data_IF_278682299832
#
_entry.id   IF_278682299832
#
_cell.length_a   1.000
_cell.length_b   1.000
_cell.length_c   1.000
_cell.angle_alpha   90.00
_cell.angle_beta   90.00
_cell.angle_gamma   90.00
#
_symmetry.space_group_name_H-M   'P 1'
#
loop_
_entity.id
_entity.type
_entity.pdbx_description
1 polymer ?
#
# COMPACT_ATOMS: atom_id res chain seq x y z
N UNK A 1 -0.22 4.06 -7.29
CA UNK A 1 -0.14 2.90 -8.45
C UNK A 1 -0.59 3.57 -9.66
N UNK A 2 -1.27 3.95 -10.02
CA UNK A 2 -1.99 5.07 -11.16
C UNK A 2 -0.63 5.92 -11.76
N UNK A 3 -0.08 6.88 -11.27
CA UNK A 3 0.03 7.73 -11.58
C UNK A 3 1.84 7.13 -12.23
N UNK A 4 2.63 6.31 -11.09
CA UNK A 4 3.70 5.51 -11.63
C UNK A 4 3.84 4.86 -12.75
N UNK A 5 2.39 4.12 -12.75
CA UNK A 5 2.73 2.81 -13.99
C UNK A 5 2.11 3.48 -15.29
N UNK A 6 1.59 4.88 -15.09
CA UNK A 6 0.94 4.73 -16.65
C UNK A 6 2.08 5.93 -17.18
N UNK A 7 2.70 6.45 -16.10
CA UNK A 7 4.34 7.52 -17.09
C UNK A 7 4.73 7.55 -18.02
N UNK A 8 5.22 6.29 -17.95
CA UNK A 8 6.14 5.75 -18.85
C UNK A 8 5.44 5.49 -19.98
N UNK A 9 4.55 4.40 -20.57
CA UNK A 9 3.25 4.18 -21.06
C UNK A 9 2.63 5.56 -21.92
N UNK A 10 1.96 6.90 -21.22
CA UNK A 10 2.01 8.12 -21.92
C UNK A 10 3.22 8.34 -22.14
N UNK A 11 4.48 8.72 -21.85
CA UNK A 11 5.77 9.57 -21.84
C UNK A 11 5.46 8.68 -23.76
N UNK A 12 5.64 7.28 -23.76
CA UNK A 12 6.11 6.87 -25.36
C UNK A 12 4.57 7.64 -26.06
N UNK A 13 3.47 7.53 -25.67
CA UNK A 13 2.78 7.69 -26.43
C UNK A 13 2.57 9.13 -27.01
N UNK A 14 3.34 9.82 -26.19
CA UNK A 14 3.24 11.44 -26.69
C UNK A 14 4.52 11.63 -27.38
N UNK A 15 5.23 10.68 -27.61
CA UNK A 15 5.85 10.42 -28.69
C UNK A 15 6.08 10.12 -29.62
N UNK A 16 4.73 9.80 -30.13
CA UNK A 16 4.09 8.66 -31.24
C UNK A 16 4.75 7.42 -31.10
N UNK A 17 5.24 6.64 -30.22
CA UNK A 17 5.83 5.49 -29.91
C UNK A 17 4.79 4.42 -29.03
N UNK A 18 3.39 4.43 -30.00
CA UNK A 18 2.21 3.99 -29.31
C UNK A 18 2.81 2.17 -29.25
N UNK A 19 3.60 1.54 -30.27
CA UNK A 19 3.66 0.50 -30.79
C UNK A 19 4.56 -0.25 -29.39
N UNK A 20 5.40 0.97 -29.08
CA UNK A 20 6.62 0.51 -28.20
C UNK A 20 5.73 0.83 -26.80
N UNK A 21 4.76 1.77 -26.90
CA UNK A 21 3.71 1.86 -25.25
C UNK A 21 3.31 0.56 -24.74
N UNK A 22 2.44 -0.03 -26.12
CA UNK A 22 1.92 -1.49 -25.86
C UNK A 22 2.42 -2.37 -25.50
N UNK A 23 3.46 -2.54 -26.57
CA UNK A 23 4.55 -3.64 -26.18
C UNK A 23 5.36 -4.06 -25.04
N UNK A 24 5.49 -2.72 -24.20
CA UNK A 24 5.78 -2.18 -22.90
C UNK A 24 4.88 -2.71 -21.90
N UNK A 25 2.99 -2.06 -22.13
CA UNK A 25 2.12 -2.40 -21.39
C UNK A 25 2.34 -3.70 -21.37
N UNK A 26 2.11 -4.85 -21.76
CA UNK A 26 2.39 -6.19 -21.88
C UNK A 26 3.26 -6.64 -21.04
N UNK A 27 4.54 -6.47 -21.48
CA UNK A 27 5.63 -7.12 -20.39
C UNK A 27 5.78 -6.76 -19.25
N UNK A 28 5.11 -4.93 -18.63
CA UNK A 28 5.28 -4.73 -17.89
C UNK A 28 4.18 -5.02 -16.84
N UNK A 29 2.66 -5.41 -17.32
CA UNK A 29 1.71 -6.08 -17.09
C UNK A 29 2.23 -7.43 -16.23
N UNK A 30 2.60 -8.67 -17.00
CA UNK A 30 3.15 -9.97 -16.13
C UNK A 30 3.91 -9.84 -15.52
N UNK A 31 5.01 -8.67 -15.54
CA UNK A 31 6.18 -8.72 -14.26
C UNK A 31 5.83 -8.17 -13.42
N UNK A 32 4.75 -7.51 -13.11
CA UNK A 32 3.96 -6.79 -11.94
C UNK A 32 3.46 -7.75 -11.06
N UNK A 33 2.79 -8.68 -11.58
CA UNK A 33 1.66 -9.76 -10.87
C UNK A 33 2.75 -10.33 -10.19
N UNK A 34 4.04 -10.85 -10.47
CA UNK A 34 5.47 -11.41 -10.05
C UNK A 34 6.30 -10.92 -9.35
N UNK A 35 6.24 -9.87 -9.49
CA UNK A 35 6.91 -8.88 -8.39
C UNK A 35 6.20 -8.40 -7.24
N UNK A 36 5.13 -8.76 -7.15
CA UNK A 36 3.73 -8.43 -6.19
C UNK A 36 3.60 -9.72 -5.05
N UNK A 37 3.26 -10.98 -6.11
CA UNK A 37 3.15 -12.11 -5.51
C UNK A 37 4.24 -12.70 -4.82
N UNK A 38 5.29 -12.97 -5.20
CA UNK A 38 6.52 -13.20 -4.93
C UNK A 38 7.28 -12.65 -3.73
N UNK A 39 7.33 -11.41 -3.74
CA UNK A 39 7.90 -11.83 -2.43
C UNK A 39 7.03 -11.20 -1.21
N UNK A 40 5.67 -11.40 -1.22
CA UNK A 40 4.68 -11.32 -0.55
C UNK A 40 4.18 -12.38 -0.11
N UNK A 41 4.31 -13.83 -0.89
CA UNK A 41 4.06 -14.98 -0.44
C UNK A 41 5.06 -15.87 0.05
N UNK A 42 6.50 -15.06 0.28
CA UNK A 42 7.49 -15.58 0.78
C UNK A 42 7.90 -15.05 2.19
N UNK A 43 7.02 -13.57 1.76
CA UNK A 43 6.85 -13.32 3.67
C UNK A 43 6.01 -13.84 4.40
N UNK A 44 4.76 -14.25 3.62
CA UNK A 44 3.93 -14.95 4.48
C UNK A 44 4.49 -16.32 4.73
N UNK A 45 5.34 -17.09 3.63
CA UNK A 45 6.15 -18.65 4.19
C UNK A 45 6.71 -18.39 5.24
N UNK A 46 7.83 -17.08 5.62
CA UNK A 46 8.61 -17.10 6.56
C UNK A 46 7.81 -16.93 8.38
N UNK A 47 6.41 -15.73 7.53
CA UNK A 47 5.68 -15.67 8.84
C UNK A 47 5.01 -17.33 9.18
N UNK A 48 4.57 -17.83 8.22
CA UNK A 48 3.91 -19.40 8.76
C UNK A 48 4.98 -20.42 9.63
N UNK A 49 6.18 -19.80 9.36
CA UNK A 49 7.01 -21.06 9.67
C UNK A 49 7.97 -20.38 10.93
N UNK A 50 7.70 -19.11 11.14
CA UNK A 50 8.07 -18.50 12.89
C UNK A 50 6.54 -19.00 13.41
N UNK A 51 5.71 -18.63 12.80
CA UNK A 51 3.94 -19.33 13.78
C UNK A 51 4.48 -20.36 14.09
N UNK A 52 4.60 -21.80 13.41
CA UNK A 52 4.72 -22.82 13.53
C UNK A 52 5.84 -23.27 14.09
N UNK A 53 7.12 -22.23 14.80
CA UNK A 53 7.85 -22.58 15.28
C UNK A 53 7.48 -22.10 17.43
N UNK A 54 6.52 -21.51 17.14
CA UNK A 54 5.91 -21.14 18.73
C UNK A 54 6.72 -19.73 18.81
N UNK A 55 7.21 -18.86 17.73
CA UNK A 55 7.42 -17.27 18.06
C UNK A 55 6.60 -16.66 18.40
N UNK A 56 5.64 -16.73 17.95
CA UNK A 56 4.46 -15.70 18.01
C UNK A 56 3.24 -15.86 19.63
N UNK A 57 4.34 -16.75 20.50
CA UNK A 57 3.48 -17.58 22.07
C UNK A 57 2.99 -15.85 22.61
N UNK A 58 4.24 -15.19 22.64
CA UNK A 58 4.25 -13.65 23.31
C UNK A 58 2.80 -12.89 22.93
N UNK A 59 2.87 -12.84 21.66
CA UNK A 59 2.32 -12.12 20.89
C UNK A 59 0.73 -12.13 21.22
N UNK A 60 0.47 -13.23 21.03
CA UNK A 60 -1.30 -14.26 21.20
C UNK A 60 -1.06 -13.94 22.56
N UNK A 61 -0.50 -14.14 23.54
CA UNK A 61 -0.61 -13.95 24.90
C UNK A 61 -0.95 -12.71 25.36
N UNK A 62 -0.49 -11.50 24.27
CA UNK A 62 -0.31 -10.01 25.00
C UNK A 62 -1.41 -9.54 25.22
N UNK A 63 -1.63 -8.36 25.86
CA UNK A 63 -3.19 -8.05 26.41
C UNK A 63 -3.29 -6.54 25.44
N UNK A 64 -2.30 -6.37 24.66
CA UNK A 64 -2.50 -5.52 23.20
C UNK A 64 -3.32 -5.89 22.24
N UNK A 65 -4.10 -5.67 22.12
CA UNK A 65 -5.53 -5.82 20.95
C UNK A 65 -4.95 -6.10 19.72
N UNK A 66 -4.02 -5.22 19.08
CA UNK A 66 -3.94 -5.72 17.83
C UNK A 66 -2.73 -6.31 17.70
N UNK A 67 -1.89 -6.66 18.64
CA UNK A 67 -1.06 -8.21 18.82
C UNK A 67 -1.82 -9.37 19.38
N UNK A 68 -2.70 -9.52 20.03
CA UNK A 68 -4.07 -10.41 20.34
C UNK A 68 -4.28 -10.90 18.88
N UNK A 69 -5.05 -10.09 18.24
CA UNK A 69 -6.17 -10.23 17.46
C UNK A 69 -5.47 -10.71 16.16
N UNK A 70 -4.33 -10.14 16.01
CA UNK A 70 -3.52 -10.56 14.15
C UNK A 70 -2.44 -11.65 14.53
N UNK A 71 -2.48 -12.48 15.97
CA UNK A 71 -1.37 -13.21 15.86
C UNK A 71 -2.17 -14.55 15.51
N UNK A 72 -1.82 -15.53 14.68
CA UNK A 72 -2.83 -17.03 14.82
C UNK A 72 -1.86 -17.88 15.98
N UNK A 73 -2.49 -18.64 16.49
CA UNK A 73 -2.00 -19.99 16.76
C UNK A 73 -1.13 -20.95 16.02
N UNK A 74 -0.10 -21.49 16.35
CA UNK A 74 0.49 -22.89 15.85
C UNK A 74 -0.71 -23.78 15.61
N UNK A 75 -0.22 -24.61 14.51
CA UNK A 75 -1.19 -25.57 13.80
C UNK A 75 -0.75 -26.80 14.68
N UNK A 76 -1.91 -27.54 14.46
CA UNK A 76 -1.33 -28.87 15.79
C UNK A 76 -0.58 -29.81 15.49
N UNK A 77 -0.58 -29.66 14.15
CA UNK A 77 0.44 -30.85 13.63
C UNK A 77 0.89 -30.50 11.78
N UNK A 78 2.00 -30.56 11.41
CA UNK A 78 2.91 -30.15 10.40
C UNK A 78 2.00 -30.27 8.98
N UNK A 79 1.50 -31.62 8.73
CA UNK A 79 0.87 -31.25 7.63
C UNK A 79 -0.64 -30.49 7.56
N UNK A 80 -1.22 -30.21 8.97
CA UNK A 80 -2.25 -29.31 9.03
C UNK A 80 -1.63 -27.70 8.33
N UNK A 81 -0.36 -27.40 9.37
CA UNK A 81 0.01 -26.27 8.92
C UNK A 81 0.40 -26.11 7.90
N UNK A 82 0.82 -27.04 6.71
CA UNK A 82 0.95 -26.91 5.64
C UNK A 82 -0.34 -26.75 4.49
N UNK A 83 -0.89 -26.99 5.10
CA UNK A 83 -2.84 -27.14 4.62
C UNK A 83 -3.12 -25.82 4.74
N UNK A 84 -3.01 -25.08 5.92
CA UNK A 84 -3.52 -23.95 6.78
C UNK A 84 -2.41 -22.82 5.73
N UNK A 85 -1.21 -23.16 5.34
CA UNK A 85 -0.44 -21.56 4.55
C UNK A 85 -0.96 -22.00 3.43
N UNK A 86 -1.44 -23.14 2.50
CA UNK A 86 -2.21 -23.01 1.00
C UNK A 86 -3.64 -22.09 1.41
N UNK A 87 -4.60 -22.53 2.60
CA UNK A 87 -5.76 -21.85 2.50
C UNK A 87 -5.22 -20.36 2.84
N UNK A 88 -4.10 -19.94 3.35
CA UNK A 88 -4.07 -18.19 4.09
C UNK A 88 -3.68 -17.95 2.46
N UNK A 89 -2.52 -18.27 1.90
CA UNK A 89 -2.17 -18.36 0.43
C UNK A 89 -3.96 -17.85 -0.61
N UNK A 90 -4.51 -18.53 -0.30
CA UNK A 90 -5.69 -18.73 -1.35
C UNK A 90 -6.47 -17.57 -0.55
N UNK A 91 -7.04 -17.33 0.48
CA UNK A 91 -6.99 -16.08 1.38
C UNK A 91 -6.64 -14.83 0.94
N UNK A 92 -5.34 -14.56 1.00
CA UNK A 92 -4.65 -13.41 -0.13
C UNK A 92 -4.96 -13.27 -0.88
N UNK A 93 -5.00 -13.83 -2.26
CA UNK A 93 -4.84 -13.79 -3.49
C UNK A 93 -5.99 -14.13 -4.12
N UNK A 94 -6.95 -15.12 -4.08
CA UNK A 94 -8.41 -14.94 -4.32
C UNK A 94 -9.82 -14.89 -3.49
N UNK A 95 -9.39 -14.79 -2.66
CA UNK A 95 -11.12 -13.89 -1.85
C UNK A 95 -10.50 -12.54 -1.00
N UNK A 96 -9.69 -12.44 -1.21
CA UNK A 96 -9.04 -10.93 -0.10
C UNK A 96 -9.39 -10.93 1.13
N UNK A 97 -9.47 -12.49 1.57
CA UNK A 97 -9.79 -11.90 3.09
C UNK A 97 -8.02 -12.16 4.13
N UNK A 98 -8.23 -12.27 5.33
CA UNK A 98 -6.92 -11.43 6.44
C UNK A 98 -6.17 -12.91 6.19
N UNK A 99 -5.17 -12.58 5.52
CA UNK A 99 -4.34 -13.72 5.71
C UNK A 99 -3.62 -13.90 7.75
N UNK A 100 -4.15 -15.03 7.91
CA UNK A 100 -4.18 -14.83 9.53
C UNK A 100 -2.37 -14.83 9.74
N UNK A 101 -1.62 -15.43 9.14
CA UNK A 101 -0.24 -15.28 9.08
C UNK A 101 0.25 -14.00 8.75
N UNK A 102 -0.32 -12.85 8.08
CA UNK A 102 0.31 -11.48 7.71
C UNK A 102 -0.42 -10.86 7.41
N UNK A 103 -1.93 -10.62 8.32
CA UNK A 103 -2.47 -9.18 8.13
C UNK A 103 -2.18 -7.93 7.12
N UNK A 104 -1.44 -7.32 7.30
CA UNK A 104 -1.09 -6.21 6.32
C UNK A 104 -1.41 -6.73 5.12
N UNK A 105 -1.15 -7.73 4.50
CA UNK A 105 -1.54 -8.06 3.07
C UNK A 105 -2.61 -8.49 2.48
N UNK A 106 -3.53 -7.88 3.00
CA UNK A 106 -5.22 -7.35 3.01
C UNK A 106 -4.96 -6.42 1.93
N UNK A 107 -3.93 -5.70 1.72
CA UNK A 107 -4.19 -4.13 0.58
C UNK A 107 -3.54 -5.15 -0.68
N UNK A 108 -2.60 -6.15 -0.70
CA UNK A 108 -2.50 -6.66 -2.39
C UNK A 108 -2.73 -7.21 -3.26
N UNK A 109 -4.29 -7.88 -3.16
CA UNK A 109 -5.28 -7.62 -3.77
C UNK A 109 -5.88 -6.76 -4.24
N UNK A 110 -6.20 -5.63 -3.47
CA UNK A 110 -6.60 -4.38 -4.02
C UNK A 110 -5.76 -3.92 -5.29
N UNK A 111 -4.32 -3.72 -4.97
CA UNK A 111 -3.31 -3.68 -5.61
C UNK A 111 -3.07 -4.11 -6.91
N UNK A 112 -3.12 -5.38 -6.67
CA UNK A 112 -3.17 -6.66 -8.09
C UNK A 112 -4.30 -5.79 -9.07
N UNK A 113 -5.27 -6.02 -8.77
CA UNK A 113 -6.95 -5.45 -9.40
C UNK A 113 -6.55 -4.28 -9.83
N UNK A 114 -6.30 -3.15 -8.89
CA UNK A 114 -5.86 -1.67 -9.33
C UNK A 114 -4.74 -1.97 -10.29
N UNK A 115 -3.64 -3.24 -10.58
CA UNK A 115 -2.88 -3.07 -11.53
C UNK A 115 -3.43 -3.13 -12.65
N UNK A 116 -4.62 -4.68 -12.49
CA UNK A 116 -5.17 -5.06 -14.07
C UNK A 116 -5.92 -3.88 -14.89
N UNK A 117 -6.73 -3.02 -13.71
CA UNK A 117 -7.57 -1.86 -14.01
C UNK A 117 -6.15 -0.80 -14.92
N UNK A 118 -5.37 -0.48 -14.29
CA UNK A 118 -4.61 0.30 -14.90
C UNK A 118 -3.89 0.31 -16.60
N UNK A 119 -4.05 -1.14 -16.53
CA UNK A 119 -3.10 -1.92 -17.61
C UNK A 119 -4.59 -2.16 -18.34
N UNK A 120 -5.63 -2.19 -18.40
CA UNK A 120 -6.45 -1.87 -19.44
C UNK A 120 -7.35 -0.72 -19.50
N UNK A 121 -6.94 0.19 -18.87
CA UNK A 121 -7.18 1.72 -19.11
C UNK A 121 -6.48 2.07 -20.02
N UNK A 122 -4.89 1.74 -19.57
CA UNK A 122 -3.80 2.50 -20.50
C UNK A 122 -4.30 1.71 -22.47
N UNK A 123 -4.11 0.32 -21.75
CA UNK A 123 -4.84 0.01 -23.15
C UNK A 123 -5.50 0.48 -24.48
N UNK A 124 -6.86 1.07 -23.47
CA UNK A 124 -7.71 1.67 -24.07
C UNK A 124 -7.29 3.05 -24.65
N UNK A 125 -6.88 3.77 -23.77
CA UNK A 125 -6.43 5.41 -24.14
C UNK A 125 -5.27 5.38 -24.67
N UNK A 126 -4.39 4.60 -24.99
CA UNK A 126 -2.87 4.50 -25.08
C UNK A 126 -2.60 5.53 -26.81
N UNK A 127 -3.63 5.54 -27.35
CA UNK A 127 -3.96 5.53 -28.98
C UNK A 127 -4.68 7.34 -29.06
N UNK A 128 -4.78 7.69 -28.20
CA UNK A 128 -6.06 8.89 -27.86
C UNK A 128 -4.73 9.97 -27.93
N UNK A 129 -5.81 11.03 -28.30
CA UNK A 129 -5.26 12.26 -28.06
C UNK A 129 -4.94 12.70 -26.49
N UNK A 130 -4.05 13.47 -25.94
CA UNK A 130 -3.71 13.61 -24.18
C UNK A 130 -5.03 14.46 -24.03
N UNK A 131 -5.76 15.22 -24.79
CA UNK A 131 -7.20 15.80 -24.78
C UNK A 131 -8.05 15.00 -24.14
N UNK A 132 -8.85 13.65 -25.53
CA UNK A 132 -9.79 12.82 -25.06
C UNK A 132 -9.25 11.74 -24.27
N UNK A 133 -7.75 11.51 -24.06
CA UNK A 133 -7.34 10.59 -22.89
C UNK A 133 -7.66 11.02 -21.40
N UNK A 134 -7.65 12.10 -21.19
CA UNK A 134 -8.00 12.81 -19.88
C UNK A 134 -9.15 12.61 -19.50
N UNK A 135 -10.45 12.94 -20.62
CA UNK A 135 -11.40 12.93 -20.81
C UNK A 135 -12.09 11.60 -20.49
N UNK A 136 -11.58 10.92 -21.45
CA UNK A 136 -12.34 9.39 -21.31
C UNK A 136 -11.53 8.95 -19.65
N UNK A 137 -10.49 9.07 -19.27
CA UNK A 137 -10.34 8.68 -17.74
C UNK A 137 -10.98 9.44 -16.76
N UNK A 138 -11.58 10.67 -17.00
CA UNK A 138 -12.14 11.04 -15.77
C UNK A 138 -13.68 10.32 -15.72
N UNK A 139 -14.20 9.96 -16.77
CA UNK A 139 -15.31 9.26 -17.36
C UNK A 139 -14.96 8.01 -16.44
N UNK A 140 -13.93 6.90 -16.86
CA UNK A 140 -13.91 6.41 -16.21
C UNK A 140 -13.71 6.30 -14.52
N UNK A 141 -12.81 7.58 -14.70
CA UNK A 141 -12.81 7.46 -12.66
C UNK A 141 -14.52 7.74 -11.74
N UNK A 142 -15.22 8.31 -12.98
CA UNK A 142 -16.82 8.45 -12.15
C UNK A 142 -17.39 7.26 -12.22
N UNK A 143 -16.78 6.52 -13.10
CA UNK A 143 -18.07 5.57 -13.94
C UNK A 143 -17.38 4.31 -12.86
N UNK A 144 -16.15 3.99 -12.16
CA UNK A 144 -15.30 3.46 -11.44
C UNK A 144 -16.00 3.50 -10.03
N UNK A 145 -16.83 4.54 -9.83
CA UNK A 145 -17.82 4.18 -8.58
C UNK A 145 -18.67 3.68 -7.98
N UNK A 146 -19.21 3.27 -9.54
CA UNK A 146 -20.29 2.05 -9.38
C UNK A 146 -19.87 0.71 -9.11
N UNK A 147 -19.01 0.35 -9.79
CA UNK A 147 -18.09 -1.13 -9.79
C UNK A 147 -17.16 -1.25 -9.28
N UNK A 148 -16.28 -0.52 -8.40
CA UNK A 148 -15.69 -0.63 -7.47
C UNK A 148 -16.02 -1.05 -6.75
N UNK A 149 -17.01 -1.05 -5.80
CA UNK A 149 -17.95 -1.98 -4.54
C UNK A 149 -18.04 -3.06 -4.92
N UNK A 150 -18.74 -3.59 -6.63
CA UNK A 150 -18.01 -5.32 -6.53
C UNK A 150 -17.19 -5.73 -6.31
N UNK A 151 -15.64 -4.88 -6.36
CA UNK A 151 -14.25 -5.55 -6.04
C UNK A 151 -13.94 -5.77 -4.52
N UNK A 152 -14.90 -5.00 -3.83
CA UNK A 152 -14.77 -4.89 -2.12
C UNK A 152 -14.31 -3.08 -1.99
N UNK A 153 -13.58 -3.00 -2.57
CA UNK A 153 -13.11 -1.66 -2.20
C UNK A 153 -13.94 -0.51 -3.48
N UNK A 154 -14.79 0.41 -2.91
CA UNK A 154 -15.15 1.49 -3.99
C UNK A 154 -14.05 2.16 -4.52
N UNK A 155 -13.32 2.91 -4.31
CA UNK A 155 -12.06 4.17 -3.87
C UNK A 155 -10.92 3.73 -5.19
N UNK A 156 -10.79 2.10 -5.24
CA UNK A 156 -9.52 1.68 -5.71
C UNK A 156 -9.42 1.83 -7.38
N UNK A 157 -10.76 1.86 -7.79
CA UNK A 157 -10.71 2.41 -9.39
C UNK A 157 -10.40 4.25 -9.42
N UNK A 158 -11.20 4.81 -8.93
CA UNK A 158 -10.81 6.42 -9.16
C UNK A 158 -9.68 6.66 -8.80
N UNK A 159 -8.72 5.96 -7.68
CA UNK A 159 -7.43 6.34 -7.49
C UNK A 159 -6.55 5.44 -8.67
N UNK A 160 -7.36 4.60 -9.50
CA UNK A 160 -5.79 4.49 -10.51
C UNK A 160 -6.18 5.05 -11.42
N UNK A 161 -7.80 5.56 -12.44
CA UNK A 161 -7.83 6.28 -13.10
C UNK A 161 -7.22 7.61 -13.03
N UNK A 162 -7.91 7.92 -11.47
CA UNK A 162 -7.14 9.57 -11.78
C UNK A 162 -5.78 9.75 -11.06
N UNK A 163 -4.79 8.31 -10.77
CA UNK A 163 -3.70 8.13 -11.08
C UNK A 163 -3.00 8.39 -12.27
N UNK A 164 -3.52 7.90 -13.28
CA UNK A 164 -3.74 7.89 -14.30
C UNK A 164 -3.66 9.46 -15.43
N UNK A 165 -4.77 9.87 -14.88
CA UNK A 165 -4.68 11.35 -15.41
C UNK A 165 -4.03 12.49 -14.62
N UNK A 166 -3.51 11.96 -13.38
CA UNK A 166 -2.68 12.68 -12.55
C UNK A 166 -1.12 12.99 -13.35
N UNK A 167 -0.82 11.42 -14.19
CA UNK A 167 0.58 11.29 -14.68
C UNK A 167 0.48 12.10 -16.23
N UNK A 168 -0.41 12.00 -16.96
CA UNK A 168 -1.00 12.69 -18.11
C UNK A 168 -0.96 14.38 -17.59
N UNK A 169 -1.03 14.80 -16.73
CA UNK A 169 -1.10 16.28 -16.09
C UNK A 169 0.07 16.28 -16.18
N UNK A 170 1.50 15.57 -15.27
CA UNK A 170 2.60 15.75 -14.76
C UNK A 170 3.39 15.57 -16.14
N UNK A 171 2.89 15.43 -17.38
CA UNK A 171 3.50 15.72 -19.01
C UNK A 171 3.27 17.10 -19.51
N UNK A 172 2.10 17.67 -19.09
CA UNK A 172 1.68 18.98 -19.41
C UNK A 172 2.31 20.17 -19.26
N UNK A 173 1.60 20.93 -20.14
CA UNK A 173 2.26 22.81 -19.29
C UNK A 173 1.87 22.79 -17.98
N UNK A 174 1.10 21.93 -17.50
CA UNK A 174 -0.20 22.66 -16.29
C UNK A 174 0.88 22.99 -15.26
N UNK A 175 1.89 21.88 -14.43
CA UNK A 175 2.90 22.02 -13.42
C UNK A 175 3.16 23.49 -13.64
N UNK A 176 4.26 23.20 -14.37
CA UNK A 176 4.52 24.42 -14.90
C UNK A 176 4.16 25.68 -15.17
N UNK A 177 3.24 26.17 -15.67
CA UNK A 177 2.07 27.25 -15.32
C UNK A 177 1.91 27.59 -13.73
N UNK A 178 1.60 26.31 -13.20
CA UNK A 178 1.42 26.35 -11.94
C UNK A 178 2.34 26.67 -11.05
N UNK A 179 3.39 26.39 -11.44
CA UNK A 179 4.84 26.58 -10.44
C UNK A 179 4.98 28.37 -10.00
N UNK A 180 4.81 29.09 -10.33
CA UNK A 180 4.86 30.59 -10.11
C UNK A 180 3.43 30.82 -8.45
N UNK A 181 2.28 30.15 -8.74
CA UNK A 181 1.67 30.19 -7.68
C UNK A 181 1.80 29.38 -6.65
N UNK A 182 2.32 28.35 -6.86
CA UNK A 182 1.98 27.09 -6.03
C UNK A 182 2.82 27.34 -4.49
N UNK A 183 3.76 28.66 -4.34
CA UNK A 183 3.91 28.81 -2.58
C UNK A 183 2.21 29.04 -2.09
N UNK A 184 1.20 29.67 -3.04
CA UNK A 184 0.02 30.17 -1.91
C UNK A 184 -0.63 29.00 -2.27
N UNK A 185 -1.26 27.81 -3.73
CA UNK A 185 -1.94 26.88 -3.73
C UNK A 185 -1.39 25.82 -2.97
N UNK A 186 -0.46 25.59 -3.17
CA UNK A 186 0.42 23.89 -3.01
C UNK A 186 0.22 23.62 -1.25
N UNK A 187 0.73 24.33 -0.23
CA UNK A 187 0.59 24.17 1.16
C UNK A 187 -1.18 24.24 1.71
N UNK A 188 -1.97 25.28 1.51
CA UNK A 188 -3.26 24.45 1.49
C UNK A 188 -4.07 23.37 1.30
N UNK A 189 -4.03 23.04 -0.48
CA UNK A 189 -3.80 21.62 -0.61
C UNK A 189 -3.38 20.98 -0.30
N UNK A 190 -2.04 20.72 0.42
CA UNK A 190 -1.31 19.64 0.97
C UNK A 190 -2.09 19.80 2.76
N UNK A 191 -2.27 20.77 3.29
CA UNK A 191 -2.58 20.72 4.59
C UNK A 191 -3.91 20.06 4.62
N UNK A 192 -5.14 20.01 3.22
CA UNK A 192 -6.82 19.88 3.24
C UNK A 192 -6.53 17.95 3.01
N UNK A 193 -5.53 17.45 2.20
CA UNK A 193 -4.69 16.24 1.82
C UNK A 193 -4.41 15.75 2.92
N UNK A 194 -3.67 16.51 4.09
CA UNK A 194 -3.33 15.45 5.06
C UNK A 194 -4.08 15.17 6.22
N UNK A 195 -5.04 16.41 6.57
CA UNK A 195 -6.57 15.93 6.67
C UNK A 195 -7.74 15.38 6.68
N UNK A 196 -7.86 15.51 5.63
CA UNK A 196 -8.55 14.12 4.31
C UNK A 196 -7.82 12.44 4.96
N UNK A 197 -6.48 12.10 5.23
CA UNK A 197 -5.96 11.24 5.22
C UNK A 197 -5.47 10.97 6.72
N UNK A 198 -6.00 11.81 7.55
CA UNK A 198 -6.07 11.78 8.58
C UNK A 198 -6.83 10.93 9.58
N UNK A 199 -8.20 11.10 8.67
CA UNK A 199 -9.62 10.10 9.11
C UNK A 199 -9.52 9.24 9.77
N UNK A 200 -9.85 9.27 10.82
CA UNK A 200 -10.03 7.41 11.74
C UNK A 200 -10.73 6.69 11.08
N UNK A 201 -10.32 5.20 11.29
CA UNK A 201 -10.81 4.42 10.67
C UNK A 201 -12.07 3.70 12.02
N UNK A 202 -12.02 4.18 13.41
CA UNK A 202 -12.72 3.67 14.55
C UNK A 202 -12.35 5.55 15.92
N UNK A 203 -14.07 5.36 15.61
CA UNK A 203 -14.12 6.85 17.10
C UNK A 203 -14.23 8.13 16.25
N UNK A 204 -14.85 8.12 15.02
CA UNK A 204 -14.90 9.14 14.25
C UNK A 204 -15.16 10.53 15.18
N UNK A 205 -16.10 10.11 16.03
CA UNK A 205 -16.40 11.35 17.16
C UNK A 205 -16.05 12.09 18.51
N UNK A 206 -14.09 11.04 18.20
CA UNK A 206 -13.26 11.43 19.16
C UNK A 206 -12.84 12.81 19.09
N UNK A 207 -12.91 13.31 17.99
CA UNK A 207 -12.44 14.30 17.46
C UNK A 207 -13.49 15.59 17.04
N UNK A 208 -13.60 16.93 17.24
CA UNK A 208 -14.52 17.89 16.24
C UNK A 208 -14.11 17.86 14.72
N UNK A 209 -12.91 17.39 14.31
CA UNK A 209 -12.92 17.67 12.45
C UNK A 209 -13.28 15.99 11.78
N UNK A 210 -12.82 15.06 12.69
CA UNK A 210 -13.03 14.21 12.08
C UNK A 210 -14.81 13.59 12.32
N UNK A 211 -15.43 14.30 13.48
CA UNK A 211 -17.08 14.27 13.50
C UNK A 211 -17.40 15.14 12.19
N UNK A 212 -16.82 16.41 12.20
CA UNK A 212 -17.50 17.13 10.70
C UNK A 212 -17.55 16.70 9.67
N UNK A 213 -15.99 16.09 9.71
CA UNK A 213 -15.87 15.37 8.37
C UNK A 213 -17.11 14.28 8.06
N UNK A 214 -17.57 13.14 8.99
CA UNK A 214 -18.29 12.14 8.79
C UNK A 214 -19.97 13.19 8.39
N UNK A 215 -19.91 14.19 9.38
CA UNK A 215 -21.24 14.58 9.25
C UNK A 215 -21.23 14.99 7.99
N UNK A 216 -20.38 15.99 7.24
CA UNK A 216 -20.47 16.43 5.93
C UNK A 216 -20.45 15.44 4.95
N UNK A 217 -20.12 13.96 5.12
CA UNK A 217 -19.96 13.19 4.11
C UNK A 217 -21.76 12.53 4.41
N UNK A 218 -22.25 12.18 5.43
CA UNK A 218 -23.29 11.54 5.70
C UNK A 218 -24.85 12.85 5.08
N UNK A 219 -24.18 13.66 5.13
CA UNK A 219 -25.17 15.13 4.47
C UNK A 219 -25.18 15.03 2.99
N UNK A 220 -23.98 14.60 2.46
CA UNK A 220 -23.81 15.15 1.00
C UNK A 220 -23.92 14.18 -0.18
N UNK A 221 -23.20 13.02 0.54
CA UNK A 221 -22.68 12.14 -0.39
C UNK A 221 -24.11 10.59 -0.07
N UNK A 222 -24.40 9.32 -0.95
CA UNK A 222 -25.26 8.64 -0.55
C UNK A 222 -24.71 7.78 0.37
N UNK A 223 -25.71 6.75 0.94
CA UNK A 223 -25.02 5.73 2.13
C UNK A 223 -24.10 4.29 1.70
N UNK A 224 -24.13 4.34 0.22
CA UNK A 224 -22.96 3.46 -0.44
C UNK A 224 -21.80 4.05 -0.30
N UNK A 225 -21.61 5.14 -0.49
CA UNK A 225 -19.92 6.09 -0.41
C UNK A 225 -19.54 6.35 1.15
N UNK A 226 -20.57 6.48 1.77
CA UNK A 226 -20.63 6.32 2.87
C UNK A 226 -19.96 5.47 4.04
N UNK A 227 -20.29 3.87 3.20
CA UNK A 227 -19.99 2.70 3.76
C UNK A 227 -18.50 2.79 4.19
N UNK A 228 -17.35 3.72 3.32
CA UNK A 228 -16.00 3.00 3.75
C UNK A 228 -15.58 4.03 3.55
N UNK A 229 -16.09 5.51 4.69
CA UNK A 229 -15.44 7.29 5.01
C UNK A 229 -14.32 7.36 5.24
N UNK A 230 -13.52 6.43 6.12
CA UNK A 230 -11.79 6.21 5.71
C UNK A 230 -11.08 5.92 4.41
N UNK A 231 -11.86 5.05 3.26
CA UNK A 231 -10.96 4.93 1.97
C UNK A 231 -11.56 5.84 1.47
N UNK A 232 -12.75 6.52 1.75
CA UNK A 232 -13.57 7.65 0.57
C UNK A 232 -12.36 9.13 1.14
N UNK A 233 -11.74 8.96 2.01
CA UNK A 233 -11.15 10.15 2.57
C UNK A 233 -9.58 9.73 2.38
N UNK A 234 -8.93 8.96 2.77
CA UNK A 234 -7.94 8.18 2.41
C UNK A 234 -7.49 8.73 1.06
N UNK A 235 -8.81 8.15 -0.06
CA UNK A 235 -8.24 8.35 -1.76
C UNK A 235 -8.07 9.70 -2.23
N UNK A 236 -9.59 10.64 -1.94
CA UNK A 236 -9.51 11.44 -2.17
C UNK A 236 -7.97 12.47 -1.51
N UNK A 237 -7.88 12.49 -0.44
CA UNK A 237 -6.63 12.70 0.08
C UNK A 237 -5.44 12.31 -0.63
N UNK A 238 -5.17 11.37 -0.73
CA UNK A 238 -3.93 10.87 -2.00
C UNK A 238 -3.68 11.54 -2.96
N UNK A 239 -5.03 11.65 -3.90
CA UNK A 239 -4.97 12.38 -5.48
C UNK A 239 -4.77 13.58 -5.29
N UNK A 240 -5.34 14.24 -3.94
CA UNK A 240 -4.79 16.04 -3.98
C UNK A 240 -3.63 15.98 -3.23
N UNK A 241 -3.00 15.07 -2.43
CA UNK A 241 -1.36 15.35 -1.95
C UNK A 241 -0.97 15.43 -3.30
N UNK A 242 -0.64 14.31 -4.02
CA UNK A 242 -0.05 13.96 -5.42
C UNK A 242 -0.14 15.17 -6.18
N UNK A 243 -1.32 15.72 -6.89
CA UNK A 243 -1.40 17.16 -7.13
C UNK A 243 -1.09 18.25 -6.76
N UNK A 244 -0.98 18.28 -5.32
CA UNK A 244 -0.30 19.31 -4.43
C UNK A 244 1.21 19.25 -4.95
N UNK A 245 1.56 18.36 -4.77
CA UNK A 245 3.26 18.06 -5.02
C UNK A 245 3.86 18.45 -6.14
N UNK A 246 2.66 17.72 -7.42
CA UNK A 246 3.06 17.86 -8.56
C UNK A 246 3.12 19.44 -8.98
N UNK A 247 2.37 20.53 -8.87
CA UNK A 247 2.07 21.69 -8.96
C UNK A 247 3.75 22.46 -8.15
N UNK A 248 4.18 21.62 -7.01
CA UNK A 248 5.35 22.74 -6.32
C UNK A 248 6.46 22.16 -6.66
N UNK A 249 7.30 22.97 -6.92
CA UNK A 249 8.83 22.47 -7.34
C UNK A 249 9.18 22.01 -5.97
N UNK A 250 9.19 23.28 -4.47
CA UNK A 250 9.56 23.19 -3.52
C UNK A 250 9.03 21.65 -2.76
N UNK A 251 7.89 21.22 -3.29
CA UNK A 251 7.34 19.78 -2.83
C UNK A 251 8.30 18.91 -3.00
N UNK A 252 8.74 18.73 -4.59
CA UNK A 252 9.25 17.69 -5.17
C UNK A 252 10.93 17.82 -4.70
N UNK A 253 11.13 18.95 -4.89
CA UNK A 253 12.59 18.89 -4.35
C UNK A 253 12.88 18.29 -2.37
N UNK A 254 12.02 18.84 -1.22
CA UNK A 254 11.89 18.38 -0.46
C UNK A 254 11.84 16.45 -0.06
N UNK A 255 10.87 16.08 -0.97
CA UNK A 255 10.75 14.78 -1.49
C UNK A 255 11.70 14.02 -1.96
N UNK A 256 12.55 14.62 -2.70
CA UNK A 256 13.57 14.02 -3.49
C UNK A 256 14.88 14.30 -2.65
N UNK A 257 15.13 14.31 -1.50
CA UNK A 257 15.70 14.59 -0.82
C UNK A 257 16.57 12.50 -0.64
N UNK A 258 17.61 12.97 -0.09
CA UNK A 258 18.07 11.23 -0.05
C UNK A 258 17.56 10.01 0.97
N UNK A 259 17.35 10.82 2.36
CA UNK A 259 17.30 10.03 2.89
C UNK A 259 15.26 9.55 2.88
N UNK A 260 14.78 10.56 2.20
CA UNK A 260 13.23 10.11 1.98
C UNK A 260 13.38 9.50 0.51
N UNK A 261 14.58 9.14 -0.84
CA UNK A 261 14.59 8.30 -1.41
C UNK A 261 15.24 7.12 -0.92
N UNK A 262 15.71 7.10 -0.31
CA UNK A 262 16.13 5.72 0.60
C UNK A 262 14.98 4.89 1.21
N UNK A 263 14.17 5.45 1.82
CA UNK A 263 12.85 5.10 2.49
C UNK A 263 11.99 4.77 1.18
N UNK A 264 12.03 4.95 0.38
CA UNK A 264 10.74 4.60 -0.50
C UNK A 264 11.97 3.58 -1.33
N UNK A 265 12.93 3.38 -1.73
CA UNK A 265 13.26 2.15 -1.88
C UNK A 265 13.31 0.91 -1.05
N UNK A 266 13.04 0.61 0.26
CA UNK A 266 12.94 0.37 1.44
C UNK A 266 11.50 0.00 1.69
N UNK A 267 10.43 0.63 1.78
CA UNK A 267 8.93 0.81 2.33
C UNK A 267 8.41 -0.45 1.55
N UNK A 268 8.64 -0.68 0.60
CA UNK A 268 8.00 -2.29 0.30
C UNK A 268 8.58 -3.39 0.87
N UNK A 269 9.59 -3.81 1.17
CA UNK A 269 10.09 -4.62 1.92
C UNK A 269 9.61 -4.48 3.59
N UNK A 270 9.50 -3.30 4.11
CA UNK A 270 9.73 -2.82 5.47
C UNK A 270 7.65 -3.34 5.86
N UNK A 271 6.83 -2.80 5.12
CA UNK A 271 5.68 -3.23 4.43
C UNK A 271 5.60 -4.98 4.58
N UNK A 272 6.24 -5.38 4.03
CA UNK A 272 6.18 -7.25 3.93
C UNK A 272 6.23 -7.73 5.24
N UNK A 273 7.38 -7.02 5.93
CA UNK A 273 8.14 -7.83 7.09
C UNK A 273 7.36 -7.19 8.82
N UNK A 274 7.29 -5.83 8.74
CA UNK A 274 6.53 -4.98 10.08
C UNK A 274 5.72 -6.16 10.52
N UNK A 275 4.62 -6.29 10.20
CA UNK A 275 4.06 -7.48 11.02
C UNK A 275 4.54 -8.39 11.74
N UNK A 276 5.61 -9.63 10.93
CA UNK A 276 6.09 -10.36 11.49
C UNK A 276 7.23 -9.98 12.63
N UNK A 277 7.72 -8.70 12.81
CA UNK A 277 8.61 -8.21 13.43
C UNK A 277 7.96 -7.73 15.17
N UNK A 278 6.68 -7.22 14.25
CA UNK A 278 5.73 -6.83 15.81
C UNK A 278 5.06 -7.96 16.66
N UNK A 279 4.92 -9.35 15.75
CA UNK A 279 4.30 -10.17 16.36
C UNK A 279 5.77 -10.87 17.11
N UNK A 280 6.68 -10.55 16.87
CA UNK A 280 8.03 -11.52 17.34
C UNK A 280 8.66 -10.48 18.44
N UNK A 281 9.93 -9.84 17.20
CA UNK A 281 10.95 -8.77 17.85
C UNK A 281 10.35 -7.72 18.84
N UNK A 282 8.98 -6.98 18.55
CA UNK A 282 8.38 -6.29 19.29
C UNK A 282 7.87 -6.60 20.97
N UNK A 283 6.59 -7.89 20.28
CA UNK A 283 6.00 -8.48 21.58
C UNK A 283 7.14 -9.09 22.66
N UNK A 284 8.12 -9.99 22.19
CA UNK A 284 9.06 -10.05 23.00
C UNK A 284 9.60 -8.95 24.05
N UNK A 285 10.33 -7.72 22.76
CA UNK A 285 10.73 -6.50 23.84
C UNK A 285 9.72 -5.68 24.92
N UNK A 286 8.58 -5.78 24.51
CA UNK A 286 7.42 -5.21 25.15
C UNK A 286 7.16 -5.80 26.68
N UNK A 287 7.12 -7.29 26.12
CA UNK A 287 6.88 -8.33 26.99
C UNK A 287 8.22 -8.97 28.26
N UNK A 288 9.30 -8.71 27.96
CA UNK A 288 10.47 -9.44 28.71
C UNK A 288 10.56 -9.09 30.06
N UNK A 289 10.26 -10.05 31.00
CA UNK A 289 10.31 -10.44 32.02
C UNK A 289 9.15 -9.95 33.16
N UNK A 290 8.04 -9.28 32.16
CA UNK A 290 6.58 -9.60 32.76
C UNK A 290 6.00 -10.67 32.95
N UNK A 291 5.31 -10.88 34.08
CA UNK A 291 4.31 -12.26 34.48
C UNK A 291 2.74 -12.24 33.90
N UNK A 292 2.47 -12.71 33.92
CA UNK A 292 1.22 -12.85 33.43
C UNK A 292 -0.14 -12.16 34.18
N UNK A 293 -0.96 -11.52 33.98
CA UNK A 293 -1.67 -11.11 34.98
C UNK A 293 -2.99 -11.51 34.24
N UNK A 294 -4.10 -11.69 35.36
CA UNK A 294 -5.63 -12.06 34.56
C UNK A 294 -6.21 -10.84 34.46
N UNK A 295 -6.68 -10.77 33.50
CA UNK A 295 -6.90 -9.48 32.68
C UNK A 295 -9.05 -10.35 32.17
N UNK A 296 -9.99 -9.59 32.22
CA UNK A 296 -11.34 -10.09 31.96
C UNK A 296 -11.22 -9.73 30.59
N UNK A 297 -11.64 -10.62 29.89
CA UNK A 297 -12.47 -10.81 28.37
C UNK A 297 -13.24 -10.43 28.30
N UNK A 298 -14.21 -9.92 27.50
CA UNK A 298 -15.92 -10.29 26.92
C UNK A 298 -15.81 -11.63 25.96
N UNK A 299 -16.75 -12.39 26.35
CA UNK A 299 -16.99 -13.33 24.97
C UNK A 299 -17.96 -12.67 24.15
N UNK A 300 -18.08 -13.62 22.83
CA UNK A 300 -19.32 -13.32 21.90
C UNK A 300 -20.35 -12.78 22.05
N UNK A 301 -20.84 -13.48 23.43
CA UNK A 301 -21.92 -13.42 24.10
C UNK A 301 -22.46 -12.17 25.28
N UNK A 302 -21.30 -11.93 25.87
CA UNK A 302 -20.70 -10.72 26.64
C UNK A 302 -20.60 -11.47 27.58
N UNK A 303 -20.49 -12.50 27.99
CA UNK A 303 -19.66 -13.10 29.66
C UNK A 303 -18.49 -12.29 29.62
N UNK A 304 -18.51 -12.72 30.84
CA UNK A 304 -16.64 -12.14 31.24
C UNK A 304 -16.38 -13.22 31.64
N UNK A 305 -15.37 -13.53 30.66
CA UNK A 305 -14.36 -14.50 31.60
C UNK A 305 -12.90 -14.25 31.66
N UNK A 306 -12.14 -15.03 32.56
CA UNK A 306 -10.62 -14.31 33.05
C UNK A 306 -9.76 -15.05 32.20
N UNK A 307 -9.17 -14.25 31.44
CA UNK A 307 -7.29 -14.95 30.71
C UNK A 307 -6.56 -14.52 31.62
N UNK A 308 -5.07 -15.05 31.49
CA UNK A 308 -4.07 -14.50 31.70
C UNK A 308 -3.56 -14.11 30.81
N UNK A 309 -3.07 -13.06 30.53
CA UNK A 309 -2.53 -11.77 28.90
C UNK A 309 -1.00 -11.57 29.87
N UNK A 310 0.15 -11.26 29.03
CA UNK A 310 0.77 -10.37 29.08
C UNK A 310 0.53 -8.60 28.92
N UNK A 311 0.71 -7.94 30.34
CA UNK A 311 -0.10 -6.70 30.99
C UNK A 311 0.60 -5.85 29.94
N UNK A 312 -0.06 -4.62 29.34
CA UNK A 312 0.51 -3.20 28.49
C UNK A 312 1.65 -2.90 29.68
N UNK A 313 3.00 -2.36 29.61
CA UNK A 313 4.17 -2.43 30.03
C UNK A 313 4.08 -0.55 30.16
N UNK A 314 4.49 -0.40 31.08
CA UNK A 314 4.84 1.84 30.94
C UNK A 314 5.09 2.20 29.88
N UNK A 315 5.00 3.60 28.93
CA UNK A 315 4.91 4.34 28.83
C UNK A 315 6.85 4.21 28.11
N UNK A 316 7.70 4.14 28.78
CA UNK A 316 9.20 4.04 28.36
C UNK A 316 9.54 2.52 28.01
N UNK A 317 9.00 2.01 28.22
CA UNK A 317 8.95 0.70 27.74
C UNK A 317 8.65 0.13 26.65
N UNK A 318 7.20 0.78 26.31
CA UNK A 318 6.33 0.62 24.86
C UNK A 318 7.60 1.51 23.57
N UNK A 319 8.28 2.60 24.35
CA UNK A 319 8.88 3.35 23.29
C UNK A 319 10.33 2.54 22.89
N UNK A 320 10.58 1.89 24.08
CA UNK A 320 12.02 1.93 23.86
C UNK A 320 12.18 0.50 23.29
N UNK A 321 11.00 -0.38 23.08
CA UNK A 321 9.97 -1.91 22.15
C UNK A 321 10.40 -1.07 20.60
N UNK A 322 9.34 -0.48 20.54
CA UNK A 322 9.49 0.61 19.19
C UNK A 322 10.64 0.78 18.85
N UNK A 323 11.44 1.46 19.02
CA UNK A 323 13.07 1.85 18.79
C UNK A 323 13.62 0.31 18.92
N UNK A 324 13.73 -0.58 19.41
CA UNK A 324 14.20 -1.54 19.18
C UNK A 324 13.58 -2.19 17.72
N UNK A 325 12.26 -2.73 18.13
CA UNK A 325 11.59 -3.00 16.43
C UNK A 325 11.82 -2.26 14.96
N UNK A 326 11.85 -0.63 15.70
CA UNK A 326 12.11 0.32 14.21
C UNK A 326 13.37 0.00 13.45
N UNK A 327 14.91 -0.51 14.34
CA UNK A 327 16.05 -0.98 14.20
C UNK A 327 16.15 -2.28 13.28
N UNK A 328 15.90 -3.44 14.13
CA UNK A 328 15.16 -4.32 13.58
C UNK A 328 14.53 -4.58 12.40
N UNK A 329 13.59 -4.08 12.01
CA UNK A 329 13.26 -3.98 10.47
C UNK A 329 13.95 -2.72 9.59
N UNK A 330 14.57 -2.23 9.74
CA UNK A 330 15.35 -1.32 9.26
C UNK A 330 16.26 -1.90 8.91
N UNK A 331 17.02 -2.83 9.81
CA UNK A 331 17.98 -3.73 8.93
C UNK A 331 17.80 -5.20 8.24
N UNK A 332 16.60 -5.69 8.51
CA UNK A 332 16.00 -6.73 7.90
C UNK A 332 15.49 -6.42 6.50
N UNK A 333 14.48 -5.17 6.49
CA UNK A 333 14.26 -4.66 5.17
C UNK A 333 15.76 -4.18 3.91
N UNK A 334 16.59 -3.75 5.01
CA UNK A 334 18.16 -3.79 4.01
C UNK A 334 18.50 -4.68 3.35
N UNK A 335 18.84 -5.66 4.25
CA UNK A 335 18.61 -7.12 4.07
C UNK A 335 17.70 -7.79 2.69
N UNK A 336 16.39 -7.51 2.97
CA UNK A 336 15.60 -8.15 2.12
C UNK A 336 16.02 -7.45 0.95
N UNK A 337 16.33 -5.86 0.79
CA UNK A 337 16.83 -5.25 -0.44
C UNK A 337 18.05 -5.70 -1.29
N UNK A 338 18.95 -5.82 -0.60
CA UNK A 338 20.21 -6.25 -1.06
C UNK A 338 20.41 -7.72 -1.67
N UNK A 339 19.30 -9.13 -1.06
CA UNK A 339 19.45 -10.28 -1.61
C UNK A 339 18.31 -10.82 -2.03
N UNK A 340 16.82 -10.07 -1.93
CA UNK A 340 16.10 -11.10 -2.12
C UNK A 340 15.36 -10.28 -3.21
N UNK A 341 15.66 -8.85 -3.42
CA UNK A 341 14.60 -8.14 -4.08
C UNK A 341 15.43 -8.83 -5.58
N UNK A 342 17.02 -8.86 -5.45
CA UNK A 342 17.53 -9.63 -6.63
C UNK A 342 17.15 -10.66 -7.71
N UNK A 343 17.03 -11.26 -6.14
CA UNK A 343 16.84 -12.80 -6.89
C UNK A 343 15.31 -12.76 -7.21
N UNK A 344 14.32 -12.03 -6.79
CA UNK A 344 12.96 -11.86 -6.98
C UNK A 344 12.88 -11.49 -8.35
N UNK A 345 13.57 -10.05 -8.93
CA UNK A 345 13.80 -9.76 -10.55
C UNK A 345 14.82 -10.57 -11.15
N UNK A 346 15.44 -11.64 -10.78
CA UNK A 346 15.76 -12.33 -11.61
C UNK A 346 15.01 -13.70 -11.63
N UNK A 347 14.00 -14.01 -11.07
CA UNK A 347 12.88 -14.74 -11.09
C UNK A 347 12.48 -14.73 -12.02
N UNK A 348 11.62 -13.14 -12.01
CA UNK A 348 10.67 -12.17 -12.60
C UNK A 348 10.98 -12.61 -13.98
N UNK A 349 12.48 -12.09 -14.34
CA UNK A 349 12.62 -11.57 -15.51
C UNK A 349 12.98 -13.02 -16.27
N UNK A 350 13.25 -14.21 -15.75
CA UNK A 350 13.22 -15.27 -16.57
C UNK A 350 11.65 -15.92 -16.92
N UNK A 351 10.91 -15.95 -15.75
CA UNK A 351 9.53 -15.91 -16.19
C UNK A 351 8.96 -15.39 -17.35
N UNK A 352 9.05 -13.79 -17.56
CA UNK A 352 8.92 -13.29 -18.65
C UNK A 352 9.78 -13.01 -19.79
N UNK A 353 10.82 -13.78 -19.66
CA UNK A 353 11.32 -14.07 -20.88
C UNK A 353 11.10 -15.26 -21.20
N UNK A 354 10.44 -16.67 -20.57
CA UNK A 354 10.01 -17.45 -20.61
C UNK A 354 8.62 -17.37 -21.99
N UNK A 355 7.59 -16.85 -21.13
CA UNK A 355 6.26 -16.34 -21.67
C UNK A 355 6.13 -14.94 -22.83
N UNK A 356 7.10 -14.23 -22.92
CA UNK A 356 7.57 -13.32 -24.49
C UNK A 356 8.28 -14.10 -25.35
N UNK A 357 8.84 -15.00 -25.42
CA UNK A 357 9.86 -15.82 -26.13
C UNK A 357 11.08 -15.00 -26.45
N UNK A 358 11.66 -14.17 -25.90
CA UNK A 358 12.59 -13.69 -25.67
C UNK A 358 12.63 -12.58 -27.05
N UNK A 359 11.53 -11.81 -26.49
CA UNK A 359 11.69 -10.42 -27.39
C UNK A 359 12.50 -9.23 -26.45
N UNK A 360 13.82 -9.25 -26.90
CA UNK A 360 14.76 -7.92 -26.38
C UNK A 360 14.75 -6.90 -25.19
N UNK A 361 15.60 -6.86 -24.43
CA UNK A 361 15.78 -6.64 -23.26
C UNK A 361 16.24 -4.47 -23.82
N UNK A 362 15.09 -4.20 -23.41
CA UNK A 362 15.80 -2.64 -23.37
C UNK A 362 16.39 -2.53 -22.55
N UNK A 363 17.19 -1.43 -22.87
CA UNK A 363 18.09 -0.58 -22.13
C UNK A 363 17.67 0.11 -20.59
N UNK A 364 17.78 0.23 -19.43
CA UNK A 364 17.66 0.92 -18.08
C UNK A 364 17.60 2.56 -18.38
N UNK A 365 16.74 3.13 -18.64
CA UNK A 365 16.42 4.84 -18.63
C UNK A 365 16.80 5.01 -17.86
N UNK A 366 17.96 5.64 -17.42
CA UNK A 366 17.97 7.14 -16.79
C UNK A 366 16.72 7.37 -15.94
N UNK A 367 16.62 7.43 -14.86
CA UNK A 367 15.68 8.67 -14.09
C UNK A 367 16.05 10.09 -14.40
N UNK A 368 15.78 10.52 -15.55
CA UNK A 368 15.86 12.29 -15.52
C UNK A 368 14.87 12.90 -15.16
N UNK A 369 15.36 13.47 -14.04
CA UNK A 369 14.04 14.36 -13.31
C UNK A 369 13.20 15.07 -14.45
N UNK A 370 12.25 14.72 -14.61
CA UNK A 370 11.05 15.06 -15.60
C UNK A 370 11.04 16.65 -15.34
N UNK A 371 10.57 17.04 -14.25
CA UNK A 371 9.90 18.37 -13.42
C UNK A 371 11.58 19.38 -13.48
N UNK A 372 11.90 20.45 -13.56
CA UNK A 372 13.19 20.58 -12.95
C UNK A 372 12.79 21.30 -11.48
N UNK A 373 14.10 20.64 -11.27
CA UNK A 373 14.25 20.69 -9.60
C UNK A 373 14.58 22.58 -9.12
N UNK A 374 14.44 23.22 -8.36
CA UNK A 374 14.68 24.64 -8.29
C UNK A 374 15.84 24.71 -7.81
N UNK A 375 17.17 25.66 -9.00
CA UNK A 375 18.18 25.72 -8.77
C UNK A 375 19.02 26.76 -8.01
N UNK A 376 18.51 26.57 -6.65
CA UNK A 376 18.67 27.73 -5.52
C UNK A 376 19.29 27.22 -4.28
#
# INVERSE_FOLDING_TARGET
>A
MGFVNALKPIQLARTDQVDKALRKLASSSFSRVFRLVLPATIATIISWFLCNLDLYSISEQSDAYWLYTNTPEPSPTWPQAVLDLLGALWATWIYGDENEYDQPQWALIYLLQGSIMIISALSLVVTMTPTWRTATLLFLAYWSLNWSQLIGDPWTGLCCFLGIALSELSLSDIPKRLAPYSPYISPPVILVSLVFMSYPSSFAEAAAWSAWLRDFATQYFPSEATSALERMYGSLGGILLVFGILISPHARWMLSRPPLLWLGKVSFAIYLIHGMFLRTVFAWALHLGQAKQLVTDHGPNGEEFQMERYPLPGSFRRALATVIMAVCVGVASHFWNLKLEPLFAKITAKLEGVVTGKVETEPKSNGATILPLRKD
#
